data_IF_343912917794
#
_entry.id   IF_343912917794
#
_cell.length_a   1.000
_cell.length_b   1.000
_cell.length_c   1.000
_cell.angle_alpha   90.00
_cell.angle_beta   90.00
_cell.angle_gamma   90.00
#
_symmetry.space_group_name_H-M   'P 1'
#
loop_
_entity.id
_entity.type
_entity.pdbx_description
1 polymer ?
#
# COMPACT_ATOMS: atom_id res chain seq x y z
N UNK A 1 18.88 -32.72 -27.15
CA UNK A 1 19.23 -30.87 -26.03
C UNK A 1 18.11 -30.27 -26.00
N UNK A 2 17.64 -30.34 -24.73
CA UNK A 2 15.96 -29.99 -24.59
C UNK A 2 15.85 -28.34 -25.02
N UNK A 3 15.51 -27.61 -25.33
CA UNK A 3 15.49 -26.30 -25.60
C UNK A 3 15.36 -25.35 -24.12
N UNK A 4 15.39 -25.62 -23.05
CA UNK A 4 15.33 -25.15 -21.55
C UNK A 4 17.12 -25.20 -21.19
N UNK A 5 17.26 -26.18 -21.77
CA UNK A 5 19.34 -26.86 -21.13
C UNK A 5 20.06 -25.87 -21.76
N UNK A 6 19.88 -25.58 -23.36
CA UNK A 6 20.38 -24.53 -23.94
C UNK A 6 20.21 -23.00 -23.67
N UNK A 7 18.88 -22.47 -22.66
CA UNK A 7 18.72 -21.15 -21.92
C UNK A 7 19.78 -21.58 -21.32
N UNK A 8 19.38 -22.03 -20.42
CA UNK A 8 20.97 -22.41 -18.71
C UNK A 8 21.97 -22.16 -19.42
N UNK A 9 22.52 -23.05 -20.20
CA UNK A 9 23.69 -23.03 -20.40
C UNK A 9 24.37 -21.84 -20.81
N UNK A 10 23.34 -20.96 -21.55
CA UNK A 10 23.82 -19.79 -22.15
C UNK A 10 24.18 -18.54 -21.27
N UNK A 11 23.20 -18.50 -20.15
CA UNK A 11 23.07 -17.77 -19.31
C UNK A 11 24.21 -17.85 -18.31
N UNK A 12 24.89 -18.66 -17.96
CA UNK A 12 26.20 -19.23 -17.14
C UNK A 12 27.12 -19.02 -17.90
N UNK A 13 27.40 -18.98 -19.26
CA UNK A 13 28.94 -18.67 -20.09
C UNK A 13 29.01 -17.54 -20.04
N UNK A 14 28.10 -16.06 -19.08
CA UNK A 14 28.63 -14.49 -19.26
C UNK A 14 28.23 -14.41 -17.96
N UNK A 15 29.01 -15.12 -16.65
CA UNK A 15 28.47 -14.61 -15.00
C UNK A 15 28.36 -13.62 -14.49
N UNK A 16 29.13 -12.60 -15.06
CA UNK A 16 29.53 -11.32 -14.52
C UNK A 16 28.27 -10.45 -15.44
N UNK A 17 27.99 -10.31 -16.30
CA UNK A 17 27.39 -9.75 -17.08
C UNK A 17 26.07 -9.98 -16.51
N UNK A 18 25.48 -11.39 -16.66
CA UNK A 18 24.45 -11.67 -15.98
C UNK A 18 24.29 -11.11 -15.01
N UNK A 19 24.39 -11.72 -13.89
CA UNK A 19 24.64 -10.95 -12.39
C UNK A 19 24.39 -9.65 -12.57
N UNK A 20 25.39 -8.41 -13.32
CA UNK A 20 25.17 -7.54 -13.25
C UNK A 20 23.81 -6.95 -13.61
N UNK A 21 23.07 -7.31 -15.02
CA UNK A 21 21.66 -7.67 -15.06
C UNK A 21 21.00 -7.68 -14.47
N UNK A 22 20.77 -8.90 -13.77
CA UNK A 22 19.98 -9.29 -12.44
C UNK A 22 19.77 -8.65 -11.31
N UNK A 23 21.01 -8.15 -11.18
CA UNK A 23 21.26 -6.96 -10.10
C UNK A 23 20.23 -5.67 -10.15
N UNK A 24 20.48 -4.88 -11.41
CA UNK A 24 19.95 -4.01 -11.87
C UNK A 24 18.45 -3.97 -11.81
N UNK A 25 17.71 -5.02 -12.55
CA UNK A 25 16.65 -5.75 -12.58
C UNK A 25 15.92 -5.49 -11.25
N UNK A 26 16.88 -6.07 -10.66
CA UNK A 26 16.19 -6.59 -9.06
C UNK A 26 16.03 -5.80 -8.20
N UNK A 27 17.17 -4.85 -8.48
CA UNK A 27 16.51 -3.23 -7.60
C UNK A 27 15.84 -2.55 -8.18
N UNK A 28 15.14 -1.87 -9.23
CA UNK A 28 13.82 -1.50 -9.82
C UNK A 28 12.84 -2.56 -9.03
N UNK A 29 12.79 -3.67 -9.06
CA UNK A 29 11.76 -4.38 -8.62
C UNK A 29 11.20 -4.66 -7.08
N UNK A 30 12.64 -4.43 -6.18
CA UNK A 30 12.92 -4.36 -4.88
C UNK A 30 11.84 -2.68 -4.50
N UNK A 31 12.14 -2.32 -4.98
CA UNK A 31 11.55 -0.65 -4.98
C UNK A 31 9.96 -0.67 -5.21
N UNK A 32 9.73 -1.20 -6.55
CA UNK A 32 8.04 -1.64 -6.74
C UNK A 32 7.62 -2.64 -5.67
N UNK A 33 8.08 -3.56 -5.24
CA UNK A 33 7.13 -4.48 -4.34
C UNK A 33 7.58 -3.58 -3.13
N UNK A 34 8.75 -3.19 -2.32
CA UNK A 34 8.48 -2.43 -0.92
C UNK A 34 7.37 -1.53 -1.01
N UNK A 35 7.93 -0.44 -2.22
CA UNK A 35 6.53 0.91 -2.21
C UNK A 35 5.10 0.55 -2.36
N UNK A 36 4.97 -0.90 -3.09
CA UNK A 36 3.56 -1.41 -3.28
C UNK A 36 3.30 -2.35 -1.99
N UNK A 37 3.87 -2.83 -1.27
CA UNK A 37 3.86 -3.33 0.31
C UNK A 37 2.95 -2.05 1.26
N UNK A 38 4.36 -1.31 1.14
CA UNK A 38 4.00 0.21 1.95
C UNK A 38 2.25 0.54 1.76
N UNK A 39 2.14 0.96 0.50
CA UNK A 39 1.07 1.27 -0.22
C UNK A 39 -0.03 0.65 -0.12
N UNK A 40 0.19 -0.69 0.06
CA UNK A 40 -0.82 -1.57 0.22
C UNK A 40 -1.09 -1.46 1.93
N UNK A 41 -0.53 -1.52 2.63
CA UNK A 41 -0.62 -1.50 3.86
C UNK A 41 -1.07 0.26 4.57
N UNK A 42 -0.51 1.37 3.97
CA UNK A 42 -1.68 2.39 3.75
C UNK A 42 -3.14 2.15 3.61
N UNK A 43 -3.56 1.29 2.72
CA UNK A 43 -4.76 1.34 2.27
C UNK A 43 -5.75 0.59 2.42
N UNK A 44 -4.70 -0.48 3.56
CA UNK A 44 -5.34 -1.50 4.40
C UNK A 44 -5.80 -1.36 5.73
N UNK A 45 -5.01 0.01 5.88
CA UNK A 45 -5.61 0.81 7.41
C UNK A 45 -6.74 1.46 6.93
N UNK A 46 -6.64 2.19 5.80
CA UNK A 46 -8.02 3.05 5.61
C UNK A 46 -8.75 2.05 5.16
N UNK A 47 -8.81 1.12 5.01
CA UNK A 47 -9.96 -0.18 4.81
C UNK A 47 -10.38 -1.14 6.10
N UNK A 48 -9.63 -1.15 6.75
CA UNK A 48 -9.72 -1.24 8.21
C UNK A 48 -11.19 -0.52 9.16
N UNK A 49 -11.04 0.83 8.31
CA UNK A 49 -11.41 2.00 9.55
C UNK A 49 -12.92 1.47 8.87
N UNK A 50 -13.26 1.09 7.66
CA UNK A 50 -14.70 0.83 6.96
C UNK A 50 -15.43 -0.17 7.88
N UNK A 51 -14.00 -1.00 7.72
CA UNK A 51 -14.88 -2.22 8.45
C UNK A 51 -15.05 -2.64 9.44
N UNK A 52 -14.23 -1.87 10.32
CA UNK A 52 -14.23 -1.88 12.09
C UNK A 52 -15.56 -1.18 12.38
N UNK A 53 -15.97 -0.15 11.86
CA UNK A 53 -17.16 0.90 12.20
C UNK A 53 -18.35 0.30 11.67
N UNK A 54 -18.65 -1.13 10.97
CA UNK A 54 -19.90 -1.39 10.25
C UNK A 54 -20.81 -0.65 10.14
N UNK A 55 -19.69 0.10 8.79
CA UNK A 55 -20.39 1.05 8.59
C UNK A 55 -20.67 0.56 7.02
N UNK A 56 -21.48 1.26 6.38
CA UNK A 56 -21.93 0.96 4.89
C UNK A 56 -20.92 2.11 4.07
N UNK A 57 -20.41 3.68 4.55
CA UNK A 57 -19.73 4.52 3.72
C UNK A 57 -19.17 5.49 5.33
N UNK A 58 -18.09 6.10 4.82
CA UNK A 58 -17.62 7.04 5.62
C UNK A 58 -18.10 8.62 4.93
N UNK A 59 -18.04 9.69 5.46
CA UNK A 59 -18.00 10.93 4.94
C UNK A 59 -17.08 11.61 5.73
N UNK A 60 -16.65 12.69 4.90
CA UNK A 60 -15.28 13.06 5.36
C UNK A 60 -14.61 14.80 4.03
N UNK A 61 -14.54 15.29 4.34
CA UNK A 61 -13.97 16.83 3.47
C UNK A 61 -13.78 15.90 2.61
N UNK A 62 -13.87 16.79 0.89
CA UNK A 62 -13.29 16.50 -0.28
C UNK A 62 -11.82 16.57 -0.20
N UNK A 63 -11.19 16.61 -0.74
CA UNK A 63 -9.37 16.93 -1.06
C UNK A 63 -8.66 17.52 0.10
N UNK A 64 -8.65 16.53 1.35
CA UNK A 64 -8.16 17.44 2.20
C UNK A 64 -7.05 16.39 1.91
N UNK A 65 -5.32 17.32 2.27
CA UNK A 65 -4.13 16.39 2.12
C UNK A 65 -3.84 14.76 2.53
N UNK A 66 -4.46 15.04 4.09
CA UNK A 66 -4.64 13.45 4.58
C UNK A 66 -6.12 13.66 5.23
N UNK A 67 -6.29 12.08 5.56
CA UNK A 67 -7.89 12.40 6.42
C UNK A 67 -7.48 12.98 7.36
N UNK A 68 -6.58 13.02 8.31
CA UNK A 68 -6.12 13.72 9.90
C UNK A 68 -6.89 15.11 9.82
N UNK A 69 -6.49 15.95 8.90
CA UNK A 69 -6.68 16.95 8.11
C UNK A 69 -8.60 17.35 7.75
N UNK A 70 -8.94 16.56 7.31
CA UNK A 70 -10.17 16.57 7.26
C UNK A 70 -11.30 17.10 8.37
N UNK A 71 -12.42 17.63 7.60
CA UNK A 71 -12.77 18.57 9.32
C UNK A 71 -14.38 18.37 8.53
N UNK A 72 -15.36 18.01 9.66
CA UNK A 72 -16.96 18.03 9.21
C UNK A 72 -17.12 18.50 10.36
N UNK A 73 -18.01 19.84 10.49
CA UNK A 73 -18.67 20.07 10.92
C UNK A 73 -19.73 19.22 12.18
N UNK A 74 -19.95 19.75 13.61
CA UNK A 74 -21.27 19.02 14.19
C UNK A 74 -22.50 19.59 13.85
N UNK A 75 -22.44 20.47 12.21
CA UNK A 75 -23.89 21.26 12.14
C UNK A 75 -23.87 20.08 10.49
N UNK A 76 -22.87 20.07 9.72
CA UNK A 76 -22.84 18.99 8.68
C UNK A 76 -23.19 17.56 9.19
N UNK A 77 -22.60 17.36 10.35
CA UNK A 77 -22.69 15.92 10.91
C UNK A 77 -24.11 15.38 11.30
N UNK A 78 -24.87 16.66 11.51
CA UNK A 78 -26.37 16.62 12.29
C UNK A 78 -27.02 16.77 11.13
N UNK A 79 -26.69 17.60 10.18
CA UNK A 79 -27.86 17.17 8.47
C UNK A 79 -27.73 16.16 8.12
N UNK A 80 -26.43 15.35 8.08
CA UNK A 80 -25.99 13.88 7.70
C UNK A 80 -27.03 13.06 8.23
N UNK A 81 -27.12 12.96 9.63
CA UNK A 81 -27.75 11.91 10.60
C UNK A 81 -29.35 12.43 10.47
N UNK A 82 -29.41 13.57 9.94
CA UNK A 82 -31.28 14.17 9.56
C UNK A 82 -31.47 13.40 8.48
N UNK A 83 -31.01 12.93 7.45
CA UNK A 83 -31.73 12.39 6.00
C UNK A 83 -32.21 11.18 6.34
N UNK A 84 -33.09 11.15 5.52
CA UNK A 84 -34.13 9.85 5.46
C UNK A 84 -33.35 8.95 4.38
N UNK A 85 -33.02 7.43 5.30
CA UNK A 85 -32.38 6.70 5.16
C UNK A 85 -31.14 6.42 6.10
N UNK A 86 -30.37 7.10 6.65
CA UNK A 86 -29.46 7.13 7.70
C UNK A 86 -29.91 6.28 8.41
N UNK A 87 -29.73 5.41 9.09
CA UNK A 87 -29.65 4.83 10.42
C UNK A 87 -28.88 5.30 11.66
N UNK A 88 -28.11 5.40 11.19
CA UNK A 88 -26.95 5.53 12.08
C UNK A 88 -25.71 6.79 11.93
N UNK A 89 -24.87 7.73 12.28
CA UNK A 89 -24.32 8.65 11.77
C UNK A 89 -23.17 8.82 13.01
N UNK A 90 -21.82 8.38 12.96
CA UNK A 90 -21.21 8.71 14.16
C UNK A 90 -19.96 9.19 13.42
N UNK A 91 -19.83 10.54 14.24
CA UNK A 91 -18.50 11.24 14.31
C UNK A 91 -17.68 10.81 14.85
N UNK A 92 -16.15 10.68 14.05
CA UNK A 92 -14.76 10.39 14.88
C UNK A 92 -13.96 11.62 14.99
N UNK A 93 -13.04 11.95 15.65
CA UNK A 93 -12.25 13.37 15.91
C UNK A 93 -10.77 12.17 15.37
N UNK A 94 -10.07 12.04 14.79
CA UNK A 94 -8.72 11.59 14.79
C UNK A 94 -7.75 12.80 15.02
N UNK A 95 -6.92 12.43 16.15
CA UNK A 95 -6.01 13.64 16.76
C UNK A 95 -4.49 12.90 16.70
N UNK A 96 -3.19 12.87 15.72
CA UNK A 96 -2.40 12.49 16.11
C UNK A 96 -1.55 13.15 16.93
N UNK A 97 -0.67 12.81 18.16
CA UNK A 97 -0.27 13.26 18.54
C UNK A 97 1.53 12.23 19.05
N UNK A 98 2.45 12.66 19.79
CA UNK A 98 3.17 12.20 20.25
C UNK A 98 3.19 11.72 21.92
N UNK A 99 3.41 10.07 21.98
CA UNK A 99 3.24 9.97 23.79
C UNK A 99 4.19 8.47 24.02
N UNK A 100 5.36 9.04 24.94
CA UNK A 100 6.33 8.31 24.97
C UNK A 100 7.27 7.95 24.19
N UNK A 101 7.46 6.83 23.35
CA UNK A 101 8.14 6.93 22.11
C UNK A 101 7.32 6.94 21.10
N UNK A 102 6.37 7.00 21.42
CA UNK A 102 5.48 6.42 19.99
C UNK A 102 5.27 7.97 19.37
N UNK A 103 5.73 8.27 18.44
CA UNK A 103 5.60 9.87 16.97
C UNK A 103 4.33 10.43 17.25
N UNK A 104 3.98 8.59 16.42
CA UNK A 104 2.25 8.84 15.84
C UNK A 104 1.20 8.14 16.43
N UNK A 105 0.99 8.38 17.80
CA UNK A 105 0.12 8.42 18.85
C UNK A 105 -1.09 8.83 18.28
N UNK A 106 -2.62 7.90 17.77
CA UNK A 106 -3.60 8.20 17.35
C UNK A 106 -4.85 8.34 18.51
N UNK A 107 -5.04 9.39 19.07
CA UNK A 107 -6.13 9.59 20.05
C UNK A 107 -7.24 10.13 19.18
N UNK A 108 -8.54 9.18 19.57
CA UNK A 108 -9.56 8.87 18.55
C UNK A 108 -10.98 9.23 19.81
N UNK A 109 -11.23 10.21 19.44
CA UNK A 109 -12.47 11.02 19.77
C UNK A 109 -13.85 10.66 19.74
N UNK A 110 -14.42 9.85 20.44
CA UNK A 110 -15.65 9.45 20.39
C UNK A 110 -16.90 9.57 21.20
N UNK A 111 -18.07 9.86 20.54
CA UNK A 111 -18.91 9.96 21.88
C UNK A 111 -19.27 8.47 22.53
N UNK A 112 -18.78 8.59 24.05
CA UNK A 112 -19.23 7.29 24.90
C UNK A 112 -20.66 7.02 24.32
N UNK A 113 -20.96 4.91 24.26
CA UNK A 113 -22.16 4.99 23.45
C UNK A 113 -22.14 5.31 21.97
N UNK A 114 -21.94 5.22 21.46
CA UNK A 114 -21.69 5.64 20.03
C UNK A 114 -20.31 5.00 19.52
N UNK A 115 -20.17 4.01 19.86
CA UNK A 115 -18.70 2.96 19.19
C UNK A 115 -18.96 2.72 17.90
N UNK A 116 -18.81 3.98 16.77
CA UNK A 116 -18.96 3.33 15.51
C UNK A 116 -18.63 2.37 15.33
N UNK A 117 -17.25 1.82 15.45
CA UNK A 117 -16.29 0.22 14.92
C UNK A 117 -16.65 -0.21 15.85
N UNK A 118 -17.70 -0.65 15.96
CA UNK A 118 -18.20 -1.81 16.94
C UNK A 118 -17.88 -1.50 18.51
N UNK A 119 -17.54 -2.24 19.61
CA UNK A 119 -17.31 -2.48 20.70
C UNK A 119 -15.98 -2.97 20.60
N UNK A 120 -14.67 -2.05 20.82
CA UNK A 120 -13.50 -2.99 20.32
C UNK A 120 -12.97 -4.36 21.35
N UNK A 121 -12.45 -5.02 20.63
CA UNK A 121 -12.36 -6.41 21.61
C UNK A 121 -12.11 -6.13 23.22
N UNK A 122 -12.40 -5.96 24.18
CA UNK A 122 -12.27 -5.48 25.43
C UNK A 122 -11.29 -6.41 26.10
N UNK A 123 -9.84 -6.44 26.26
CA UNK A 123 -9.28 -7.03 26.63
C UNK A 123 -8.90 -7.24 28.55
N UNK A 124 -9.86 -6.07 28.66
CA UNK A 124 -9.29 -5.92 29.94
C UNK A 124 -10.30 -4.41 30.57
N UNK A 125 -10.96 -4.37 31.82
CA UNK A 125 -11.00 -2.93 32.32
C UNK A 125 -12.70 -2.66 31.68
N UNK A 126 -13.38 -1.52 31.16
CA UNK A 126 -14.41 -0.98 31.22
C UNK A 126 -14.29 -0.23 29.48
N UNK A 127 -15.39 0.20 28.66
CA UNK A 127 -15.74 1.30 27.97
C UNK A 127 -15.63 2.59 28.51
N UNK A 128 -15.89 3.29 27.77
CA UNK A 128 -15.93 4.99 28.67
C UNK A 128 -17.58 5.23 28.67
N UNK A 129 -17.33 6.17 29.29
CA UNK A 129 -18.81 7.04 30.15
C UNK A 129 -18.86 8.04 29.87
N UNK A 130 -20.31 8.53 29.86
CA UNK A 130 -20.67 9.78 29.18
C UNK A 130 -20.44 10.27 30.35
N UNK A 131 -19.94 11.52 30.37
CA UNK A 131 -20.35 12.76 31.45
C UNK A 131 -18.75 12.20 32.35
N UNK A 132 -17.92 11.52 31.68
CA UNK A 132 -16.17 11.54 32.45
C UNK A 132 -15.19 11.78 31.52
N UNK A 133 -14.80 12.95 31.13
CA UNK A 133 -14.00 13.19 30.23
C UNK A 133 -12.61 13.32 30.40
N UNK A 134 -12.04 12.68 31.79
CA UNK A 134 -10.75 12.10 32.02
C UNK A 134 -10.74 10.68 31.65
N UNK A 135 -11.75 10.09 31.12
CA UNK A 135 -11.25 8.64 30.97
C UNK A 135 -10.62 8.55 29.37
N UNK A 136 -10.12 7.35 29.15
CA UNK A 136 -9.25 6.88 28.24
C UNK A 136 -9.27 5.47 28.39
N UNK A 137 -9.19 4.75 27.05
CA UNK A 137 -9.04 3.27 26.56
C UNK A 137 -8.15 3.32 26.18
N UNK A 138 -6.86 2.43 26.20
CA UNK A 138 -6.00 2.32 25.36
C UNK A 138 -5.78 0.79 24.39
N UNK A 139 -4.93 0.73 23.24
CA UNK A 139 -4.83 -0.38 22.63
C UNK A 139 -4.03 -1.14 23.63
N UNK A 140 -4.04 -2.30 22.73
CA UNK A 140 -3.30 -3.29 23.62
C UNK A 140 -1.63 -2.86 23.39
N UNK A 141 -1.32 -2.79 22.08
CA UNK A 141 -0.08 -2.24 21.50
C UNK A 141 0.37 -0.66 22.17
N UNK A 142 -0.69 0.05 22.46
CA UNK A 142 -0.27 1.27 23.46
C UNK A 142 0.11 0.94 24.94
N UNK A 143 -0.91 0.34 25.76
CA UNK A 143 -0.71 -0.50 26.74
C UNK A 143 0.84 -0.90 27.10
N UNK A 144 0.83 -1.98 26.35
CA UNK A 144 2.41 -2.53 26.15
C UNK A 144 3.30 -1.22 26.45
N UNK A 145 3.76 -0.71 25.38
CA UNK A 145 4.41 -0.03 25.66
C UNK A 145 4.47 1.01 26.58
N UNK A 146 3.61 1.41 27.21
CA UNK A 146 3.59 2.44 27.87
C UNK A 146 4.02 1.78 29.84
N UNK A 147 3.15 0.53 29.71
CA UNK A 147 2.70 -0.42 30.93
C UNK A 147 1.92 0.41 31.67
N UNK A 148 1.26 0.90 30.75
CA UNK A 148 -0.41 1.27 31.34
C UNK A 148 -1.24 0.08 31.59
N UNK A 149 -1.95 0.37 32.60
CA UNK A 149 -2.87 -1.15 33.25
C UNK A 149 -4.24 0.15 33.46
N UNK A 150 -5.93 -0.45 33.74
CA UNK A 150 -6.93 0.38 34.29
C UNK A 150 -6.66 0.23 35.61
N UNK A 151 -7.27 1.98 35.93
CA UNK A 151 -6.74 2.06 36.97
C UNK A 151 -5.46 3.62 37.16
N UNK A 152 -4.54 3.35 36.03
CA UNK A 152 -3.36 3.90 36.08
C UNK A 152 -3.74 5.37 35.34
N UNK A 153 -2.98 6.12 35.32
CA UNK A 153 -2.97 7.74 34.68
C UNK A 153 -1.94 7.55 33.71
N UNK A 154 -2.25 8.09 32.87
CA UNK A 154 -1.12 8.64 31.39
C UNK A 154 -1.41 10.05 31.21
N UNK A 155 -0.61 10.76 30.43
CA UNK A 155 -0.27 12.10 30.54
C UNK A 155 -0.52 12.18 28.98
N UNK A 156 -0.96 12.73 28.58
CA UNK A 156 -1.53 12.93 26.66
C UNK A 156 -1.57 14.23 26.25
N UNK A 157 -0.63 15.15 25.78
CA UNK A 157 -0.67 16.27 25.72
C UNK A 157 -0.85 17.32 26.56
N UNK A 158 -0.01 16.87 27.91
CA UNK A 158 -0.17 17.67 29.23
C UNK A 158 -1.36 17.20 29.76
N UNK A 159 -2.09 16.45 29.36
CA UNK A 159 -3.84 16.28 30.02
C UNK A 159 -3.29 14.70 30.60
N UNK A 160 -3.53 14.92 32.08
CA UNK A 160 -4.01 13.13 32.88
C UNK A 160 -5.02 13.02 32.94
N UNK A 161 -4.82 11.67 32.00
CA UNK A 161 -6.46 10.44 31.53
C UNK A 161 -6.22 9.28 32.66
N UNK A 162 -7.00 8.96 33.40
CA UNK A 162 -7.79 8.11 33.84
C UNK A 162 -7.52 6.88 32.72
N UNK A 163 -6.61 5.48 32.82
CA UNK A 163 -6.86 4.93 31.77
C UNK A 163 -8.00 3.41 32.36
N UNK A 164 -8.97 3.02 31.55
CA UNK A 164 -10.58 3.03 32.14
C UNK A 164 -10.51 1.68 31.79
N UNK A 165 -10.27 0.98 30.60
CA UNK A 165 -9.91 -0.39 29.98
C UNK A 165 -8.92 -0.38 28.85
N UNK A 166 -8.37 -1.48 28.10
CA UNK A 166 -7.61 -1.69 27.26
C UNK A 166 -8.27 -2.73 26.90
N UNK A 167 -8.04 -2.58 24.81
CA UNK A 167 -8.74 -3.26 23.95
C UNK A 167 -7.71 -3.46 22.94
N UNK A 168 -8.21 -4.46 22.19
CA UNK A 168 -7.48 -4.85 20.92
C UNK A 168 -8.25 -4.76 19.57
N UNK A 169 -7.22 -4.26 18.73
CA UNK A 169 -7.68 -3.81 17.76
C UNK A 169 -6.99 -4.97 16.59
N UNK A 170 -7.36 -5.25 15.24
CA UNK A 170 -6.43 -5.66 13.98
C UNK A 170 -5.62 -4.78 13.61
N UNK A 171 -6.03 -3.92 13.60
CA UNK A 171 -5.68 -3.06 12.88
C UNK A 171 -4.16 -2.16 14.29
N UNK A 172 -3.10 -2.03 13.54
CA UNK A 172 -1.57 -1.71 14.23
C UNK A 172 -2.15 -0.60 14.88
N UNK A 173 -2.45 0.33 13.85
CA UNK A 173 -2.64 2.31 14.16
C UNK A 173 -3.45 2.33 15.20
N UNK A 174 -4.59 1.75 15.20
CA UNK A 174 -5.59 1.70 16.00
C UNK A 174 -4.82 1.06 17.77
N UNK A 175 -4.13 -0.08 17.27
CA UNK A 175 -3.78 -1.20 18.62
C UNK A 175 -3.25 0.04 19.31
N UNK A 176 -2.13 1.02 18.37
CA UNK A 176 -0.92 1.72 19.17
C UNK A 176 -1.51 3.31 19.50
N UNK A 177 -2.83 2.78 19.57
CA UNK A 177 -3.83 4.40 20.03
C UNK A 177 -4.41 4.30 21.23
N UNK A 178 -5.24 4.77 21.03
CA UNK A 178 -6.47 4.97 22.38
C UNK A 178 -7.44 5.73 21.80
N UNK A 179 -8.73 5.63 23.05
CA UNK A 179 -10.25 6.28 22.46
C UNK A 179 -10.36 7.06 23.94
N UNK A 180 -10.96 8.57 23.43
CA UNK A 180 -10.87 9.39 24.50
C UNK A 180 -12.75 9.68 24.38
N UNK A 181 -13.21 10.24 25.12
CA UNK A 181 -14.68 11.33 24.75
C UNK A 181 -14.11 12.55 23.84
N UNK A 182 -15.33 12.45 23.26
CA UNK A 182 -15.20 13.35 21.37
C UNK A 182 -14.63 14.84 22.20
N UNK A 183 -15.26 15.49 23.36
CA UNK A 183 -15.14 16.68 23.85
C UNK A 183 -13.51 16.77 24.25
N UNK A 184 -13.02 16.02 25.06
CA UNK A 184 -11.90 15.76 25.44
C UNK A 184 -10.82 16.14 23.99
N UNK A 185 -10.95 14.94 23.16
CA UNK A 185 -9.92 15.12 22.13
C UNK A 185 -10.51 16.90 21.40
N UNK A 186 -11.31 17.20 21.28
CA UNK A 186 -11.55 18.30 20.46
C UNK A 186 -10.73 19.43 21.09
N UNK A 187 -10.66 19.19 22.90
CA UNK A 187 -9.91 20.14 23.28
C UNK A 187 -8.65 19.97 23.35
N UNK A 188 -8.25 19.07 23.34
CA UNK A 188 -6.89 18.56 23.05
C UNK A 188 -6.17 18.85 21.56
N UNK A 189 -7.14 18.94 20.84
CA UNK A 189 -6.64 19.02 19.09
C UNK A 189 -6.83 20.60 19.01
N UNK A 190 -7.67 21.44 19.75
CA UNK A 190 -8.08 22.72 19.60
C UNK A 190 -9.21 22.72 18.39
N UNK A 191 -9.51 21.96 18.02
CA UNK A 191 -10.46 21.50 17.40
C UNK A 191 -11.79 21.30 17.71
N UNK A 192 -12.70 22.37 18.36
CA UNK A 192 -13.92 22.46 18.71
C UNK A 192 -15.50 22.01 17.87
N UNK A 193 -16.32 21.90 18.23
CA UNK A 193 -17.37 21.62 17.31
C UNK A 193 -17.36 20.58 15.90
N UNK A 194 -15.92 19.91 16.22
CA UNK A 194 -15.91 18.94 14.52
C UNK A 194 -15.07 17.86 14.41
N UNK A 195 -15.50 17.22 13.90
CA UNK A 195 -15.04 15.37 13.36
C UNK A 195 -14.11 15.15 12.44
N UNK A 196 -13.51 14.52 12.27
CA UNK A 196 -12.50 13.91 11.27
C UNK A 196 -13.25 13.30 10.38
N UNK A 197 -14.64 12.47 10.51
CA UNK A 197 -15.05 11.60 9.51
C UNK A 197 -16.58 11.23 9.93
N UNK A 198 -17.14 10.88 9.54
CA UNK A 198 -18.48 10.51 9.53
C UNK A 198 -18.88 9.16 9.41
N UNK A 199 -19.21 8.09 10.13
CA UNK A 199 -19.30 7.25 9.39
C UNK A 199 -21.10 6.56 9.74
N UNK A 200 -21.46 6.73 8.42
CA UNK A 200 -22.59 6.00 8.50
C UNK A 200 -23.53 4.63 7.68
N UNK A 201 -24.30 3.95 8.82
CA UNK A 201 -24.70 2.65 8.61
C UNK A 201 -26.34 2.83 7.83
N UNK A 202 -26.42 2.68 6.39
CA UNK A 202 -28.21 2.81 6.10
C UNK A 202 -29.34 2.23 6.80
N UNK A 203 -30.41 2.13 6.75
CA UNK A 203 -31.31 1.93 6.84
C UNK A 203 -31.85 0.70 6.04
N UNK A 204 -32.51 -0.09 6.67
CA UNK A 204 -33.01 -1.72 6.15
C UNK A 204 -33.88 -1.13 4.76
N UNK A 205 -33.53 -1.43 3.46
CA UNK A 205 -34.11 -1.69 2.21
C UNK A 205 -33.84 0.42 1.63
N UNK A 206 -32.46 0.76 2.25
CA UNK A 206 -31.96 1.80 1.48
C UNK A 206 -30.57 1.63 0.76
N UNK A 207 -30.24 2.02 -0.67
CA UNK A 207 -29.56 1.82 -0.94
C UNK A 207 -28.12 3.07 -1.06
N UNK A 208 -27.09 2.36 0.09
CA UNK A 208 -26.06 3.21 0.16
C UNK A 208 -25.68 4.11 -0.62
N UNK A 209 -25.86 3.69 -2.42
CA UNK A 209 -24.84 4.26 -3.35
C UNK A 209 -25.80 5.69 -3.78
N UNK A 210 -26.96 5.60 -3.66
CA UNK A 210 -28.24 6.71 -3.19
C UNK A 210 -27.95 7.68 -3.04
N UNK A 211 -28.20 6.86 -1.10
CA UNK A 211 -27.70 7.65 -0.26
C UNK A 211 -26.94 8.55 -0.12
N UNK A 212 -25.43 8.27 -0.27
CA UNK A 212 -23.96 8.14 -0.73
C UNK A 212 -24.23 10.00 -1.61
N UNK A 213 -24.94 9.64 -2.87
CA UNK A 213 -24.90 10.38 -3.79
C UNK A 213 -26.08 11.70 -3.25
N UNK A 214 -27.05 11.17 -2.61
CA UNK A 214 -27.50 12.60 -1.80
C UNK A 214 -26.66 13.28 -1.26
N UNK A 215 -26.15 12.66 0.06
CA UNK A 215 -25.16 13.47 0.76
C UNK A 215 -24.10 14.25 0.18
N UNK A 216 -23.88 13.73 -1.26
CA UNK A 216 -22.84 14.28 -1.96
C UNK A 216 -23.09 15.79 -2.63
N UNK A 217 -24.77 15.97 -2.92
CA UNK A 217 -25.55 16.71 -3.25
C UNK A 217 -25.77 17.71 -2.72
N UNK A 218 -26.03 17.13 -1.13
CA UNK A 218 -26.70 18.44 -0.76
C UNK A 218 -25.03 18.82 0.51
N UNK A 219 -24.23 18.39 0.35
CA UNK A 219 -22.96 18.65 1.07
C UNK A 219 -22.33 19.03 0.14
N UNK A 220 -22.07 19.73 -0.54
CA UNK A 220 -20.49 19.83 -2.08
C UNK A 220 -19.24 19.99 -1.26
N UNK A 221 -18.72 20.35 -0.03
CA UNK A 221 -17.34 20.03 0.43
C UNK A 221 -17.34 18.68 1.24
N UNK A 222 -18.57 17.73 1.15
CA UNK A 222 -18.51 16.43 1.69
C UNK A 222 -18.27 15.61 0.65
N UNK A 223 -17.80 14.34 0.98
CA UNK A 223 -17.62 13.31 -0.10
C UNK A 223 -17.44 11.72 0.56
N UNK A 224 -18.21 11.28 0.08
CA UNK A 224 -18.52 9.57 0.69
C UNK A 224 -17.21 8.87 0.33
N UNK A 225 -16.85 7.85 0.78
CA UNK A 225 -16.00 6.62 0.84
C UNK A 225 -16.94 5.33 1.22
N UNK A 226 -17.48 4.68 0.69
CA UNK A 226 -17.32 3.20 0.41
C UNK A 226 -16.66 2.36 0.20
N UNK A 227 -15.25 2.26 0.00
CA UNK A 227 -14.33 1.77 -0.55
C UNK A 227 -13.15 2.01 -0.29
N UNK A 228 -11.81 1.21 -0.55
CA UNK A 228 -10.41 1.52 -0.23
C UNK A 228 -10.21 2.51 -1.48
N UNK A 229 -10.67 1.81 -2.75
CA UNK A 229 -10.42 2.53 -4.03
C UNK A 229 -10.51 3.92 -4.15
N UNK A 230 -11.65 4.55 -3.36
CA UNK A 230 -12.23 6.01 -2.92
C UNK A 230 -11.36 6.80 -1.96
N UNK A 231 -10.66 5.68 -1.47
CA UNK A 231 -9.92 6.60 -0.55
C UNK A 231 -9.16 8.23 -0.83
N UNK A 232 -8.79 7.89 -2.08
CA UNK A 232 -8.19 8.93 -2.77
C UNK A 232 -8.97 10.13 -2.92
N UNK A 233 -10.54 10.40 -2.57
CA UNK A 233 -11.46 11.51 -2.69
C UNK A 233 -11.07 12.41 -1.51
N UNK A 234 -10.48 11.75 0.28
CA UNK A 234 -10.36 12.16 1.23
C UNK A 234 -8.95 12.34 1.47
N UNK A 235 -8.01 11.44 1.10
CA UNK A 235 -6.44 11.86 0.95
C UNK A 235 -6.15 12.09 -0.10
N UNK A 236 -5.34 13.01 -0.53
CA UNK A 236 -4.22 13.49 -1.31
C UNK A 236 -2.92 12.82 -1.23
N UNK A 237 -2.52 12.37 -0.16
CA UNK A 237 -1.51 11.51 0.04
C UNK A 237 -1.32 10.08 -0.88
N UNK A 238 -2.54 9.64 -0.50
CA UNK A 238 -2.42 7.91 -1.15
C UNK A 238 -2.35 8.43 -2.98
N UNK A 239 -3.09 9.48 -3.30
CA UNK A 239 -2.95 9.80 -4.44
C UNK A 239 -1.62 10.01 -5.03
N UNK A 240 -0.74 10.88 -3.94
CA UNK A 240 0.52 11.19 -4.09
C UNK A 240 1.06 9.85 -4.20
N UNK A 241 1.00 8.67 -3.28
CA UNK A 241 1.37 7.43 -3.15
C UNK A 241 1.26 6.46 -4.32
N UNK A 242 -0.18 6.77 -5.08
CA UNK A 242 -0.06 5.81 -6.32
C UNK A 242 0.74 6.25 -7.75
N UNK A 243 0.47 7.87 -7.83
CA UNK A 243 1.37 8.41 -9.08
C UNK A 243 2.90 7.86 -8.51
N UNK A 244 3.84 8.12 -7.73
CA UNK A 244 4.48 8.10 -7.07
C UNK A 244 4.86 6.14 -7.54
N UNK A 245 4.35 5.34 -7.46
CA UNK A 245 4.08 3.80 -7.47
C UNK A 245 4.11 4.05 -9.37
N UNK A 246 3.65 5.05 -9.72
CA UNK A 246 3.07 4.23 -11.10
C UNK A 246 4.69 5.18 -11.57
N UNK A 247 5.34 6.33 -11.01
CA UNK A 247 7.00 7.15 -11.56
C UNK A 247 8.00 5.72 -11.78
N UNK A 248 8.06 5.72 -10.46
CA UNK A 248 9.12 4.50 -10.19
C UNK A 248 8.38 3.03 -10.82
N UNK A 249 7.42 2.54 -11.34
CA UNK A 249 7.22 1.72 -12.12
C UNK A 249 7.62 1.80 -13.60
N UNK A 250 7.30 3.26 -13.92
CA UNK A 250 7.66 3.47 -15.52
C UNK A 250 9.30 3.75 -15.62
N UNK A 251 10.31 4.50 -14.29
CA UNK A 251 11.20 4.08 -14.70
C UNK A 251 11.81 2.95 -14.70
N UNK A 252 11.32 1.95 -13.45
CA UNK A 252 12.04 0.46 -13.65
C UNK A 252 11.78 0.22 -15.04
N UNK A 253 10.94 0.13 -15.36
CA UNK A 253 10.27 -0.99 -17.05
C UNK A 253 11.72 0.02 -17.81
N UNK A 254 11.68 1.85 -17.78
CA UNK A 254 12.59 2.00 -18.42
C UNK A 254 14.16 1.62 -18.79
N UNK A 255 14.98 1.90 -17.09
CA UNK A 255 16.24 1.47 -16.72
C UNK A 255 16.08 0.07 -16.96
N UNK A 256 15.58 -1.02 -16.88
CA UNK A 256 15.34 -2.19 -16.68
C UNK A 256 15.27 -2.88 -17.90
N UNK A 257 14.51 -2.01 -19.26
CA UNK A 257 14.19 -2.23 -20.45
C UNK A 257 15.64 -1.96 -21.46
N UNK A 258 16.41 -1.24 -20.62
CA UNK A 258 17.65 0.01 -21.69
C UNK A 258 19.06 -1.60 -20.91
N UNK A 259 18.62 -2.03 -19.80
CA UNK A 259 20.00 -2.89 -19.30
C UNK A 259 19.68 -4.29 -19.88
N UNK A 260 18.98 -4.92 -20.11
CA UNK A 260 18.00 -5.83 -20.89
C UNK A 260 18.71 -5.90 -22.23
N UNK A 261 17.97 -5.12 -23.13
CA UNK A 261 18.52 -4.67 -24.35
C UNK A 261 19.98 -4.50 -24.33
N UNK A 262 20.60 -4.20 -23.94
CA UNK A 262 22.38 -3.74 -23.69
C UNK A 262 22.99 -5.45 -23.48
N UNK A 263 22.26 -5.77 -22.52
CA UNK A 263 22.85 -7.36 -22.41
C UNK A 263 22.93 -8.14 -23.75
N UNK A 264 21.09 -8.14 -24.34
CA UNK A 264 20.89 -9.36 -24.93
C UNK A 264 21.28 -8.68 -26.42
N UNK A 265 21.98 -7.53 -26.68
CA UNK A 265 22.53 -7.20 -28.06
C UNK A 265 23.69 -7.75 -27.93
N UNK A 266 24.37 -7.76 -27.04
CA UNK A 266 26.09 -8.11 -26.83
C UNK A 266 26.19 -9.44 -26.60
N UNK A 267 24.97 -10.36 -25.85
CA UNK A 267 24.75 -11.77 -26.48
C UNK A 267 24.66 -12.38 -27.61
N UNK A 268 23.42 -11.59 -28.62
CA UNK A 268 23.33 -11.76 -29.93
C UNK A 268 24.65 -11.74 -30.82
N UNK A 269 25.57 -10.68 -30.20
CA UNK A 269 26.45 -10.52 -31.29
C UNK A 269 27.78 -11.53 -30.85
N UNK A 270 28.02 -11.81 -29.56
CA UNK A 270 28.85 -13.26 -29.55
C UNK A 270 28.20 -14.47 -30.22
N UNK A 271 27.17 -14.73 -30.47
CA UNK A 271 26.83 -15.85 -30.53
C UNK A 271 26.32 -15.77 -31.77
N UNK A 272 26.51 -14.88 -33.02
CA UNK A 272 26.05 -14.52 -34.23
C UNK A 272 26.86 -15.76 -35.02
N UNK A 273 27.69 -16.24 -35.22
CA UNK A 273 28.14 -17.57 -35.70
C UNK A 273 27.28 -18.84 -35.30
N UNK A 274 26.69 -19.14 -34.11
CA UNK A 274 25.61 -20.35 -33.80
C UNK A 274 24.29 -20.00 -34.13
N UNK A 275 23.81 -18.32 -34.32
CA UNK A 275 22.72 -18.07 -34.94
C UNK A 275 22.75 -18.35 -36.41
N UNK A 276 24.10 -18.27 -37.30
CA UNK A 276 23.98 -18.40 -38.63
C UNK A 276 24.19 -20.06 -38.94
N UNK A 277 24.84 -20.55 -38.42
CA UNK A 277 25.03 -21.96 -38.41
C UNK A 277 22.94 -22.79 -37.96
N UNK A 278 22.98 -21.92 -37.42
CA UNK A 278 21.60 -23.11 -36.81
C UNK A 278 20.17 -22.48 -37.91
N UNK A 279 20.62 -21.52 -38.52
CA UNK A 279 19.72 -20.81 -40.03
C UNK A 279 20.69 -21.47 -40.90
N UNK A 280 21.65 -22.38 -41.07
CA UNK A 280 22.06 -22.87 -42.17
C UNK A 280 21.26 -24.42 -42.36
N UNK A 281 21.38 -24.24 -40.93
CA UNK A 281 20.57 -26.47 -40.83
C UNK A 281 19.04 -25.97 -41.03
N UNK A 282 18.29 -24.96 -41.34
CA UNK A 282 17.37 -24.73 -41.18
C UNK A 282 16.15 -24.27 -40.34
N UNK A 283 16.41 -23.54 -39.51
CA UNK A 283 16.03 -23.18 -38.35
C UNK A 283 15.62 -22.24 -38.44
N UNK A 284 14.05 -21.69 -38.91
CA UNK A 284 12.98 -20.41 -38.57
C UNK A 284 13.63 -19.14 -37.79
N UNK A 285 13.21 -18.11 -38.17
CA UNK A 285 13.59 -16.94 -37.59
C UNK A 285 12.92 -16.71 -36.06
N UNK A 286 11.85 -17.24 -36.49
CA UNK A 286 10.92 -17.14 -35.45
C UNK A 286 11.36 -18.34 -34.47
N UNK A 287 12.18 -19.20 -34.39
CA UNK A 287 13.15 -19.80 -33.39
C UNK A 287 13.48 -19.24 -32.48
N UNK A 288 14.36 -18.77 -33.80
CA UNK A 288 15.66 -17.65 -32.84
C UNK A 288 15.28 -16.73 -32.01
N UNK A 289 14.23 -15.50 -32.64
CA UNK A 289 13.27 -14.67 -32.00
C UNK A 289 12.92 -15.26 -30.44
N UNK A 290 12.36 -16.38 -30.74
CA UNK A 290 11.56 -17.14 -29.35
C UNK A 290 12.92 -17.47 -28.21
N UNK A 291 13.98 -18.35 -28.93
CA UNK A 291 15.30 -18.24 -27.89
C UNK A 291 15.76 -17.26 -27.23
N UNK A 292 15.87 -15.81 -27.85
CA UNK A 292 16.00 -14.69 -27.43
C UNK A 292 15.63 -14.43 -26.61
N UNK A 293 14.07 -14.06 -26.47
CA UNK A 293 12.96 -13.60 -26.10
C UNK A 293 12.80 -14.47 -24.90
N UNK A 294 13.02 -16.02 -24.80
CA UNK A 294 12.86 -16.87 -24.05
C UNK A 294 13.85 -16.36 -22.77
N UNK A 295 15.43 -16.40 -23.30
CA UNK A 295 16.50 -16.33 -22.56
C UNK A 295 16.48 -15.02 -21.50
N UNK A 296 15.96 -13.87 -22.18
CA UNK A 296 15.80 -12.65 -21.80
C UNK A 296 14.56 -12.51 -20.58
N UNK A 297 13.76 -13.06 -21.20
CA UNK A 297 12.16 -13.24 -19.93
C UNK A 297 12.87 -14.07 -18.88
N UNK A 298 13.29 -15.37 -18.57
CA UNK A 298 14.00 -16.16 -17.97
C UNK A 298 15.07 -15.40 -17.25
N UNK A 299 16.08 -13.99 -17.44
CA UNK A 299 16.50 -14.03 -16.76
C UNK A 299 15.88 -12.39 -15.81
N UNK A 300 14.59 -11.63 -16.53
CA UNK A 300 13.71 -10.97 -15.89
C UNK A 300 13.06 -11.74 -14.56
N UNK A 301 12.85 -13.14 -15.02
CA UNK A 301 12.16 -13.78 -13.96
C UNK A 301 12.74 -13.95 -12.54
N UNK A 302 14.63 -14.65 -12.54
CA UNK A 302 15.39 -14.51 -11.62
C UNK A 302 15.44 -13.30 -11.11
N UNK A 303 15.59 -12.19 -11.76
CA UNK A 303 15.50 -11.09 -11.45
C UNK A 303 14.51 -10.65 -10.43
N UNK A 304 13.04 -10.97 -10.98
CA UNK A 304 12.02 -10.35 -10.13
C UNK A 304 12.02 -11.31 -8.46
N UNK A 305 12.54 -12.63 -8.92
CA UNK A 305 12.64 -13.38 -7.26
C UNK A 305 13.44 -12.89 -6.43
N UNK A 306 14.44 -12.69 -6.54
CA UNK A 306 15.40 -11.72 -6.12
C UNK A 306 14.92 -10.06 -5.62
N UNK A 307 14.73 -9.56 -6.12
CA UNK A 307 13.85 -8.11 -6.71
C UNK A 307 12.57 -8.44 -5.18
N UNK A 308 11.86 -9.29 -5.65
CA UNK A 308 10.82 -9.48 -4.32
C UNK A 308 11.35 -10.08 -2.92
N UNK A 309 12.50 -10.58 -3.04
CA UNK A 309 13.03 -11.24 -1.58
C UNK A 309 13.71 -10.21 -1.15
N UNK A 310 14.04 -9.58 -2.07
CA UNK A 310 15.32 -7.69 -1.30
C UNK A 310 13.62 -6.58 -0.99
N UNK A 311 13.29 -6.84 -1.47
CA UNK A 311 11.71 -5.74 -1.43
C UNK A 311 11.31 -6.39 0.14
N UNK A 312 10.57 -7.41 0.33
CA UNK A 312 10.55 -7.80 1.85
C UNK A 312 11.41 -7.49 2.41
N UNK A 313 12.73 -7.70 2.73
CA UNK A 313 13.85 -7.61 3.33
C UNK A 313 14.00 -6.11 3.79
N UNK A 314 14.23 -4.83 2.17
CA UNK A 314 13.76 -3.73 2.72
C UNK A 314 12.51 -2.75 3.68
N UNK A 315 11.86 -3.78 3.03
CA UNK A 315 10.86 -3.48 3.78
C UNK A 315 10.59 -3.68 5.47
N UNK A 316 10.88 -4.76 5.58
CA UNK A 316 11.40 -5.36 7.21
C UNK A 316 11.92 -4.43 7.70
N UNK A 317 13.64 -4.20 7.34
CA UNK A 317 14.44 -3.14 7.86
C UNK A 317 14.17 -1.60 8.08
N UNK A 318 13.32 -1.10 7.23
CA UNK A 318 12.82 -0.10 7.71
C UNK A 318 11.74 -0.38 8.95
N UNK A 319 10.73 -1.76 8.93
CA UNK A 319 10.13 -1.72 10.35
C UNK A 319 10.79 -2.03 11.27
N UNK A 320 12.85 -1.67 11.73
CA UNK A 320 13.05 -1.66 12.61
C UNK A 320 13.24 -0.14 13.34
N UNK A 321 12.85 0.55 12.75
CA UNK A 321 12.76 1.99 13.22
C UNK A 321 11.25 1.45 13.78
N UNK A 322 11.35 1.93 15.28
CA UNK A 322 10.23 2.03 16.22
C UNK A 322 8.94 3.00 16.10
N UNK A 323 9.61 3.98 15.38
CA UNK A 323 8.54 4.92 14.99
C UNK A 323 7.97 4.59 13.52
N UNK A 324 8.46 3.91 12.73
CA UNK A 324 7.82 3.33 11.54
C UNK A 324 6.63 2.38 11.64
N UNK A 325 7.24 1.83 12.69
CA UNK A 325 6.52 0.11 13.23
C UNK A 325 5.17 0.58 13.45
N UNK A 326 5.00 1.70 14.51
CA UNK A 326 3.88 2.05 15.37
C UNK A 326 2.75 2.33 14.28
N UNK A 327 2.78 2.50 13.17
CA UNK A 327 1.93 3.26 12.28
C UNK A 327 1.48 2.64 10.93
N UNK A 328 2.67 1.91 10.54
CA UNK A 328 3.04 1.32 9.46
C UNK A 328 2.69 -0.06 9.42
N UNK A 329 2.24 -1.21 8.72
CA UNK A 329 2.20 -2.93 8.12
C UNK A 329 2.27 -2.80 6.80
N UNK A 330 3.09 -2.96 6.24
CA UNK A 330 3.33 -3.25 5.19
C UNK A 330 2.30 -4.95 5.06
N UNK A 331 1.84 -4.63 3.79
CA UNK A 331 0.76 -5.59 3.20
C UNK A 331 1.48 -6.89 1.77
N UNK A 332 1.64 -7.63 2.10
CA UNK A 332 2.03 -8.38 0.99
C UNK A 332 0.88 -9.32 0.36
N UNK A 333 0.19 -8.58 -0.27
CA UNK A 333 -0.98 -9.39 -1.31
C UNK A 333 -0.44 -9.77 -2.24
N UNK A 334 -0.81 -10.87 -2.70
CA UNK A 334 -0.76 -11.68 -4.37
C UNK A 334 -0.50 -11.10 -5.54
N UNK A 335 -1.33 -9.51 -5.60
CA UNK A 335 -1.50 -8.56 -6.09
C UNK A 335 -0.01 -7.53 -6.49
N UNK A 336 0.49 -7.36 -5.58
CA UNK A 336 1.99 -7.00 -5.57
C UNK A 336 3.04 -7.69 -6.00
N UNK A 337 2.96 -8.95 -5.59
CA UNK A 337 3.78 -9.88 -6.75
C UNK A 337 3.43 -10.04 -7.72
N UNK A 338 2.52 -10.39 -8.33
CA UNK A 338 2.03 -10.75 -9.45
C UNK A 338 2.05 -9.26 -10.70
N UNK A 339 1.73 -8.14 -10.05
CA UNK A 339 2.33 -6.47 -10.56
C UNK A 339 4.23 -6.68 -10.82
N UNK A 340 4.83 -6.90 -9.72
CA UNK A 340 6.25 -7.04 -9.99
C UNK A 340 6.79 -7.88 -10.84
N UNK A 341 5.96 -9.21 -10.99
CA UNK A 341 6.05 -10.40 -11.53
C UNK A 341 5.68 -9.94 -13.36
N UNK A 342 4.57 -9.19 -13.73
CA UNK A 342 3.61 -8.41 -15.34
C UNK A 342 5.52 -7.19 -15.66
N UNK A 343 5.26 -6.13 -14.47
CA UNK A 343 6.60 -5.39 -15.15
C UNK A 343 8.02 -6.10 -15.42
N UNK A 344 8.48 -7.30 -14.29
CA UNK A 344 9.80 -8.55 -15.00
C UNK A 344 9.68 -8.53 -16.48
N UNK A 345 8.47 -9.38 -16.72
CA UNK A 345 7.99 -9.94 -18.30
C UNK A 345 8.18 -8.84 -18.76
N UNK A 346 7.36 -7.53 -18.79
CA UNK A 346 7.43 -6.55 -19.90
C UNK A 346 8.54 -5.63 -20.15
N UNK A 347 9.58 -5.72 -18.78
CA UNK A 347 10.71 -5.38 -19.12
C UNK A 347 11.97 -6.57 -20.12
N UNK A 348 11.52 -7.67 -20.07
CA UNK A 348 12.27 -8.79 -20.55
C UNK A 348 12.11 -8.93 -21.60
N UNK A 349 10.28 -8.36 -22.33
CA UNK A 349 10.09 -8.95 -24.09
C UNK A 349 10.02 -7.04 -24.75
N UNK A 350 10.20 -6.38 -23.53
CA UNK A 350 10.51 -5.02 -24.13
C UNK A 350 12.29 -5.20 -24.75
N UNK A 351 12.75 -4.87 -23.71
CA UNK A 351 14.28 -4.88 -23.48
C UNK A 351 14.70 -5.50 -24.96
N UNK A 352 14.54 -6.81 -24.82
CA UNK A 352 15.08 -8.13 -25.77
C UNK A 352 14.11 -8.10 -27.24
N UNK A 353 13.14 -7.45 -27.62
CA UNK A 353 12.28 -6.78 -28.77
C UNK A 353 13.65 -6.70 -29.88
N UNK A 354 14.19 -5.50 -29.98
CA UNK A 354 15.45 -5.45 -30.53
C UNK A 354 16.05 -6.26 -31.43
N UNK A 355 17.08 -6.98 -30.39
CA UNK A 355 17.88 -7.82 -29.97
C UNK A 355 17.32 -9.20 -30.50
N UNK A 356 16.48 -9.44 -30.10
CA UNK A 356 16.02 -10.87 -30.89
C UNK A 356 15.27 -10.32 -32.29
N UNK A 357 14.92 -9.24 -32.71
CA UNK A 357 15.00 -9.07 -34.45
C UNK A 357 15.88 -8.78 -35.19
N UNK A 358 16.96 -8.25 -34.54
CA UNK A 358 18.47 -7.97 -34.86
C UNK A 358 19.07 -9.47 -35.26
N UNK A 359 19.27 -10.83 -34.54
CA UNK A 359 19.29 -12.17 -34.65
C UNK A 359 17.79 -12.34 -35.57
N UNK A 360 17.44 -12.44 -36.06
CA UNK A 360 16.80 -12.49 -37.01
C UNK A 360 17.24 -12.73 -38.61
N UNK A 361 17.20 -11.37 -38.58
CA UNK A 361 17.75 -10.74 -39.89
C UNK A 361 19.25 -10.54 -40.30
N UNK A 362 20.08 -11.27 -39.44
CA UNK A 362 21.37 -11.67 -39.63
C UNK A 362 21.47 -12.46 -40.97
N UNK A 363 22.10 -12.56 -42.32
CA UNK A 363 22.57 -13.79 -43.16
C UNK A 363 23.29 -14.42 -42.87
N UNK A 364 22.96 -15.66 -43.11
CA UNK A 364 24.20 -16.76 -42.84
C UNK A 364 25.65 -16.59 -43.55
N UNK A 365 25.67 -16.03 -44.59
CA UNK A 365 26.65 -16.12 -45.28
C UNK A 365 27.24 -14.54 -44.43
N UNK A 366 26.60 -13.70 -44.05
CA UNK A 366 27.64 -12.31 -43.12
C UNK A 366 27.61 -13.16 -41.84
N UNK A 367 27.15 -13.80 -41.30
CA UNK A 367 27.26 -14.80 -39.82
C UNK A 367 28.49 -15.95 -40.17
N UNK A 368 28.83 -16.16 -41.20
CA UNK A 368 29.89 -17.25 -41.59
C UNK A 368 31.40 -16.29 -41.71
N UNK A 369 31.21 -15.12 -42.13
CA UNK A 369 32.67 -14.46 -42.73
C UNK A 369 32.78 -13.20 -41.73
N UNK A 370 32.33 -13.45 -40.21
CA UNK A 370 32.57 -12.52 -38.99
C UNK A 370 33.90 -13.86 -38.69
N UNK A 371 35.20 -13.36 -38.44
CA UNK A 371 36.14 -13.93 -37.54
C UNK A 371 35.98 -13.27 -36.16
#
# INVERSE_FOLDING_TARGET
>A
MSFVSLVFRNLFRQRMRTLLTVIGISVGITIVVALGAITGGLKGTAGAMLREGGADFMVARAGSADLTFSTVSEEEWAGVASLEGVERATGILIHVTQHGSNAYFPLLGIRPGQLALGPPELVSGRLLRAGAPDEVILGSGAAASTGATPGSNVTIDGRPLNVVGVYRSENVFFDAGAYAPLETVQELARKPDVVTAVFVTTASGTDPQALATRIEDGFPDLTTVASVGEYGKVDQGIQVMDALNLAVTVLAVGLGGIAVMNTMIMAVFERTREFGILRAVGWRGSRIMRLVLTEALFLCLVAAVFGAAFGILATRGVLLIEEIRSFLEPTYTLDVFARALLIAAGVGLVGALYPAYRAVRLSPMEALRHE
#
